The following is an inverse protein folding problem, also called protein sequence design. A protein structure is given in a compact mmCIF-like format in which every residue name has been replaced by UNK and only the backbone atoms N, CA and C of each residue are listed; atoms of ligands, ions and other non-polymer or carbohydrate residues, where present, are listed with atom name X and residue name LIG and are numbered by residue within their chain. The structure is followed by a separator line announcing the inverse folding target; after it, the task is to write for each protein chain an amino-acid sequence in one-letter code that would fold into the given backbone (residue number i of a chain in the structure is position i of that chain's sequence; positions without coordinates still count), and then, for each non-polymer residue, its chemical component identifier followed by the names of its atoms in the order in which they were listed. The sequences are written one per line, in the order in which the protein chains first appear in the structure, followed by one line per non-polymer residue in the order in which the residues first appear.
data_IF_875567725185
#
_entry.id   IF_875567725185
#
_cell.length_a   1.000
_cell.length_b   1.000
_cell.length_c   1.000
_cell.angle_alpha   90.00
_cell.angle_beta   90.00
_cell.angle_gamma   90.00
#
_symmetry.space_group_name_H-M   'P 1'
#
loop_
_entity.id
_entity.type
_entity.pdbx_description
1 polymer ?
#
# COMPACT_ATOMS: atom_id res chain seq x y z
N UNK A 1 16.43 21.23 -32.31
CA UNK A 1 15.98 21.16 -31.01
C UNK A 1 14.21 20.11 -31.42
N UNK A 2 13.57 19.48 -31.91
CA UNK A 2 12.75 18.97 -32.15
C UNK A 2 13.03 17.26 -31.76
N UNK A 3 13.79 16.71 -32.30
CA UNK A 3 14.15 15.53 -32.50
C UNK A 3 13.98 15.07 -31.48
N UNK A 4 14.36 15.70 -30.47
CA UNK A 4 14.83 15.17 -28.68
C UNK A 4 13.67 15.11 -27.69
N UNK A 5 12.52 15.89 -27.87
CA UNK A 5 11.24 16.35 -27.41
C UNK A 5 10.61 14.91 -28.06
N UNK A 6 10.40 14.25 -29.18
CA UNK A 6 9.82 13.52 -30.25
C UNK A 6 10.37 12.33 -29.27
N UNK A 7 11.26 11.84 -29.25
CA UNK A 7 11.61 10.69 -28.85
C UNK A 7 11.22 10.57 -27.25
N UNK A 8 11.32 11.37 -26.52
CA UNK A 8 11.09 11.40 -25.28
C UNK A 8 9.85 11.50 -24.88
N UNK A 9 8.77 11.62 -25.70
CA UNK A 9 7.62 11.57 -26.00
C UNK A 9 7.06 10.31 -26.69
N UNK A 10 7.52 10.07 -27.34
CA UNK A 10 7.25 8.16 -27.66
C UNK A 10 7.74 7.06 -26.81
N UNK A 11 8.61 7.84 -25.85
CA UNK A 11 9.50 6.59 -25.15
C UNK A 11 8.84 6.54 -23.69
N UNK A 12 7.95 7.68 -23.40
CA UNK A 12 7.00 8.10 -22.20
C UNK A 12 5.68 7.44 -22.63
N UNK A 13 5.26 7.60 -23.87
CA UNK A 13 3.97 7.05 -24.62
C UNK A 13 3.65 5.67 -24.40
N UNK A 14 5.25 5.02 -24.93
CA UNK A 14 5.48 3.23 -24.53
C UNK A 14 5.36 2.71 -23.50
N UNK A 15 6.07 3.73 -22.33
CA UNK A 15 5.92 3.14 -21.12
C UNK A 15 4.76 2.56 -20.06
N UNK A 16 4.16 3.76 -20.59
CA UNK A 16 2.68 4.05 -20.54
C UNK A 16 1.53 2.85 -21.04
N UNK A 17 1.59 2.88 -21.80
CA UNK A 17 0.76 1.60 -22.15
C UNK A 17 1.22 -0.14 -21.98
N UNK A 18 2.28 -0.02 -21.91
CA UNK A 18 2.87 -1.13 -21.55
C UNK A 18 2.52 -1.23 -19.92
N UNK A 19 2.09 0.07 -19.24
CA UNK A 19 2.07 -0.32 -17.55
C UNK A 19 0.67 -0.30 -17.76
N UNK A 20 -0.36 0.11 -18.97
CA UNK A 20 -1.50 0.01 -18.35
C UNK A 20 -2.04 -1.03 -19.13
N UNK A 21 -1.41 -1.96 -20.20
CA UNK A 21 -1.70 -3.60 -20.30
C UNK A 21 -1.17 -4.31 -18.89
N UNK A 22 -0.38 -4.11 -18.73
CA UNK A 22 0.48 -5.06 -17.39
C UNK A 22 -0.75 -4.70 -16.29
N UNK A 23 -1.20 -3.49 -15.98
CA UNK A 23 -2.23 -3.16 -15.00
C UNK A 23 -3.51 -4.30 -15.28
N UNK A 24 -3.94 -3.96 -16.45
CA UNK A 24 -5.17 -5.03 -16.96
C UNK A 24 -5.23 -6.36 -16.68
N UNK A 25 -3.94 -6.66 -17.29
CA UNK A 25 -3.06 -8.25 -17.56
C UNK A 25 -3.54 -8.76 -16.19
N UNK A 26 -2.04 -8.38 -15.15
CA UNK A 26 -2.74 -8.50 -13.84
C UNK A 26 -3.61 -8.74 -13.26
N UNK A 27 -4.69 -7.71 -13.68
CA UNK A 27 -5.87 -7.72 -12.43
C UNK A 27 -6.69 -8.45 -13.02
N UNK A 28 -6.75 -9.04 -14.02
CA UNK A 28 -7.48 -10.38 -14.52
C UNK A 28 -7.36 -11.30 -14.45
N UNK A 29 -5.65 -11.70 -14.84
CA UNK A 29 -5.52 -13.34 -15.26
C UNK A 29 -4.52 -13.92 -14.18
N UNK A 30 -4.28 -12.65 -13.17
CA UNK A 30 -3.30 -13.03 -11.97
C UNK A 30 -1.65 -12.63 -12.62
N UNK A 31 -0.43 -12.27 -11.63
CA UNK A 31 0.68 -12.34 -11.98
C UNK A 31 1.16 -13.48 -12.93
N UNK A 32 1.11 -14.71 -12.05
CA UNK A 32 1.44 -15.85 -12.29
C UNK A 32 0.84 -16.23 -14.02
N UNK A 33 -0.23 -15.96 -14.30
CA UNK A 33 -0.81 -16.51 -15.66
C UNK A 33 -0.50 -15.71 -16.62
N UNK A 34 0.20 -14.09 -16.26
CA UNK A 34 0.02 -13.55 -17.47
C UNK A 34 1.82 -13.50 -17.87
N UNK A 35 1.73 -13.77 -19.27
CA UNK A 35 2.77 -13.94 -19.93
C UNK A 35 3.46 -12.30 -20.24
N UNK A 36 4.73 -12.07 -20.21
CA UNK A 36 5.33 -11.17 -21.13
C UNK A 36 5.05 -10.99 -22.54
N UNK A 37 4.24 -12.13 -23.15
CA UNK A 37 3.97 -12.36 -24.88
C UNK A 37 2.35 -11.21 -25.20
N UNK A 38 1.80 -11.77 -23.82
CA UNK A 38 0.37 -11.56 -23.48
C UNK A 38 0.52 -9.97 -23.49
N UNK A 39 1.57 -9.00 -22.64
CA UNK A 39 1.52 -7.45 -22.25
C UNK A 39 2.25 -7.38 -23.85
N UNK A 40 3.35 -7.84 -24.22
CA UNK A 40 3.47 -6.90 -25.10
C UNK A 40 2.80 -7.11 -26.79
N UNK A 41 1.77 -7.86 -26.56
CA UNK A 41 0.77 -7.71 -27.73
C UNK A 41 -0.66 -7.03 -27.48
N UNK A 42 -0.79 -6.77 -26.46
CA UNK A 42 -1.73 -5.75 -25.77
C UNK A 42 -1.30 -4.72 -26.01
N UNK A 43 -0.08 -3.73 -25.56
CA UNK A 43 0.58 -2.77 -25.37
C UNK A 43 0.91 -2.59 -26.89
N UNK A 44 1.04 -3.16 -28.35
CA UNK A 44 1.15 -3.20 -29.18
C UNK A 44 2.59 -2.76 -29.39
N UNK A 45 3.60 -3.13 -29.01
CA UNK A 45 5.01 -2.55 -28.61
C UNK A 45 5.89 -4.21 -28.55
N UNK A 46 7.14 -4.14 -28.84
CA UNK A 46 8.23 -5.46 -28.76
C UNK A 46 9.00 -5.52 -27.76
N UNK A 47 9.64 -6.76 -27.18
CA UNK A 47 10.12 -7.96 -26.31
C UNK A 47 11.22 -6.18 -25.84
N UNK A 48 11.48 -6.07 -26.37
CA UNK A 48 13.14 -5.22 -25.89
C UNK A 48 12.61 -3.88 -25.61
N UNK A 49 11.28 -3.62 -26.03
CA UNK A 49 10.69 -2.23 -24.46
C UNK A 49 10.31 -2.74 -23.35
N UNK A 50 10.35 -4.10 -22.84
CA UNK A 50 9.88 -4.29 -21.77
C UNK A 50 11.22 -4.40 -21.11
N UNK A 51 11.91 -5.19 -21.65
CA UNK A 51 13.71 -5.25 -21.05
C UNK A 51 13.95 -3.52 -20.98
N UNK A 52 13.83 -2.68 -21.76
CA UNK A 52 14.66 -1.61 -21.50
C UNK A 52 13.69 -0.81 -20.34
N UNK A 53 12.82 -0.52 -20.46
CA UNK A 53 11.80 0.03 -19.15
C UNK A 53 11.84 -0.31 -17.98
N UNK A 54 11.95 -1.90 -17.90
CA UNK A 54 11.39 -2.74 -16.40
C UNK A 54 12.13 -3.28 -15.96
N UNK A 55 13.00 -4.25 -16.75
CA UNK A 55 14.25 -5.31 -16.78
C UNK A 55 13.52 -6.34 -17.04
N UNK A 56 12.65 -6.48 -15.99
CA UNK A 56 11.93 -8.64 -15.69
C UNK A 56 10.40 -7.98 -15.64
N UNK A 57 10.23 -9.12 -15.59
CA UNK A 57 8.26 -8.85 -15.42
C UNK A 57 7.91 -9.02 -13.72
N UNK A 58 8.81 -8.75 -12.91
CA UNK A 58 8.91 -8.32 -11.26
C UNK A 58 9.29 -7.16 -11.43
N UNK A 59 9.84 -6.38 -12.27
CA UNK A 59 10.04 -5.14 -12.32
C UNK A 59 8.78 -4.14 -12.83
N UNK A 60 8.35 -4.90 -13.76
CA UNK A 60 7.06 -4.25 -14.27
C UNK A 60 5.88 -4.51 -13.28
N UNK A 61 5.26 -5.45 -12.96
CA UNK A 61 4.91 -5.27 -11.31
C UNK A 61 5.28 -4.13 -10.66
N UNK A 62 6.26 -3.93 -10.30
CA UNK A 62 6.60 -3.32 -9.15
C UNK A 62 6.38 -1.68 -9.31
N UNK A 63 7.06 -1.29 -10.94
CA UNK A 63 6.40 -0.21 -11.52
C UNK A 63 4.89 0.15 -11.77
N UNK A 64 3.90 -1.02 -12.34
CA UNK A 64 2.34 -0.92 -12.01
C UNK A 64 2.50 -0.53 -10.73
N UNK A 65 2.38 -1.40 -9.57
CA UNK A 65 1.85 -1.18 -8.44
C UNK A 65 2.55 0.59 -7.83
N UNK A 66 3.59 0.50 -7.98
CA UNK A 66 4.33 1.73 -7.35
C UNK A 66 3.52 3.41 -8.14
N UNK A 67 3.18 3.12 -9.43
CA UNK A 67 2.55 4.47 -10.30
C UNK A 67 1.27 4.73 -9.26
N UNK A 68 0.31 3.97 -8.61
CA UNK A 68 -0.44 4.32 -7.69
C UNK A 68 -0.10 4.61 -6.31
N UNK A 69 0.75 3.74 -5.68
CA UNK A 69 1.32 3.68 -4.28
C UNK A 69 2.43 4.89 -4.01
N UNK A 70 3.13 4.96 -5.15
CA UNK A 70 4.60 6.19 -4.78
C UNK A 70 3.66 7.26 -4.37
N UNK A 71 2.58 8.16 -5.09
CA UNK A 71 1.86 9.52 -4.75
C UNK A 71 1.36 9.53 -3.55
N UNK A 72 0.77 7.89 -3.42
CA UNK A 72 0.05 7.75 -2.08
C UNK A 72 1.17 7.64 -0.91
N UNK A 73 2.11 7.14 -1.08
CA UNK A 73 3.13 6.71 0.08
C UNK A 73 3.88 8.45 0.52
N UNK A 74 4.18 9.16 -0.43
CA UNK A 74 4.81 10.53 -0.53
C UNK A 74 3.77 11.56 0.55
N UNK A 75 2.81 10.97 0.05
CA UNK A 75 1.82 11.76 0.62
C UNK A 75 1.59 11.25 2.32
N UNK A 76 1.37 10.26 2.47
CA UNK A 76 1.63 9.68 3.79
C UNK A 76 2.79 10.40 4.64
N UNK A 77 4.18 9.85 3.69
CA UNK A 77 5.61 10.60 4.53
C UNK A 77 5.37 11.97 4.90
N UNK A 78 4.42 12.64 3.82
CA UNK A 78 4.85 14.18 3.97
C UNK A 78 3.47 14.82 5.58
N UNK A 79 2.56 13.78 5.86
CA UNK A 79 1.59 13.89 6.69
C UNK A 79 2.65 13.63 8.13
N UNK A 80 3.42 12.71 7.81
CA UNK A 80 4.27 12.27 9.29
C UNK A 80 5.11 13.56 9.71
N UNK A 81 5.65 14.12 8.72
CA UNK A 81 6.65 14.80 8.52
C UNK A 81 6.18 16.45 9.29
N UNK A 82 4.81 16.77 8.78
CA UNK A 82 4.18 17.07 9.23
C UNK A 82 3.58 17.71 11.01
N UNK A 83 3.56 16.46 11.21
CA UNK A 83 2.83 16.27 12.29
C UNK A 83 3.93 15.75 13.03
N UNK A 84 4.79 15.63 12.76
CA UNK A 84 6.16 15.83 13.87
C UNK A 84 6.60 16.55 14.29
N UNK A 85 7.00 17.69 13.17
CA UNK A 85 6.81 19.06 13.14
C UNK A 85 6.37 19.82 14.15
N UNK A 86 4.89 19.87 13.76
CA UNK A 86 3.67 20.05 14.94
C UNK A 86 4.27 19.60 16.22
N UNK A 87 4.78 18.73 16.97
CA UNK A 87 4.71 18.23 17.63
C UNK A 87 5.75 18.53 18.36
N UNK A 88 7.20 18.58 18.00
CA UNK A 88 8.18 19.34 18.38
C UNK A 88 8.72 20.28 19.21
N UNK A 89 8.84 19.68 20.45
CA UNK A 89 10.20 18.68 20.68
C UNK A 89 9.38 17.54 21.11
N UNK A 90 8.33 16.84 21.35
CA UNK A 90 7.95 16.05 21.60
C UNK A 90 7.69 15.39 20.59
N UNK A 91 7.38 13.97 20.66
CA UNK A 91 6.50 12.82 19.41
C UNK A 91 5.39 13.49 18.89
N UNK A 92 4.97 13.20 17.68
CA UNK A 92 3.58 13.06 17.30
C UNK A 92 2.94 11.99 17.50
N UNK A 93 2.05 12.41 18.59
CA UNK A 93 0.93 11.11 19.38
C UNK A 93 -0.06 9.92 18.27
N UNK A 94 -0.08 8.41 18.42
CA UNK A 94 0.09 7.46 17.88
C UNK A 94 -1.17 7.76 16.77
N UNK A 95 -2.31 8.55 17.63
CA UNK A 95 -3.37 8.92 16.20
C UNK A 95 -2.87 9.52 14.79
N UNK A 96 -1.97 10.70 15.32
CA UNK A 96 -1.49 11.37 13.97
C UNK A 96 -0.83 10.84 13.64
N UNK A 97 0.15 9.59 14.13
CA UNK A 97 0.71 8.85 13.13
C UNK A 97 -0.12 7.49 12.54
N UNK A 98 -0.97 6.69 12.58
CA UNK A 98 -1.81 6.26 12.07
C UNK A 98 -2.73 6.96 11.08
N UNK A 99 -3.00 8.09 11.36
CA UNK A 99 -3.87 8.87 10.57
C UNK A 99 -2.88 9.09 9.24
N UNK A 100 -1.97 9.64 9.50
CA UNK A 100 -0.69 9.68 8.52
C UNK A 100 -0.29 8.68 7.35
N UNK A 101 -0.62 7.06 8.05
CA UNK A 101 -0.50 5.88 7.37
C UNK A 101 -1.55 5.84 6.66
N UNK A 102 -3.17 5.97 7.48
CA UNK A 102 -3.99 5.48 6.99
C UNK A 102 -4.86 6.13 6.04
N UNK A 103 -5.21 6.88 6.04
CA UNK A 103 -5.89 8.10 5.75
C UNK A 103 -5.50 8.27 3.92
N UNK A 104 -4.15 8.99 3.59
CA UNK A 104 -3.94 8.63 2.07
C UNK A 104 -4.60 7.18 1.27
N UNK A 105 -4.76 6.37 1.82
CA UNK A 105 -4.97 5.17 1.44
C UNK A 105 -6.56 4.87 1.27
N UNK A 106 -7.18 5.57 1.95
CA UNK A 106 -9.06 5.57 2.27
C UNK A 106 -8.81 6.70 1.17
N UNK A 107 -8.26 7.55 0.14
CA UNK A 107 -8.59 8.75 -0.41
C UNK A 107 -7.78 8.63 -1.84
N UNK A 108 -6.91 7.64 -1.87
CA UNK A 108 -6.29 7.57 -3.37
C UNK A 108 -7.58 6.88 -3.98
N UNK A 109 -7.66 7.44 -5.52
CA UNK A 109 -8.58 7.29 -6.10
C UNK A 109 -8.01 5.76 -7.01
N UNK A 110 -9.84 5.06 -7.08
CA UNK A 110 -9.39 3.40 -6.87
C UNK A 110 -9.31 2.88 -7.93
N UNK A 111 -8.99 2.65 -8.70
CA UNK A 111 -9.49 2.18 -10.63
C UNK A 111 -9.76 1.04 -9.91
N UNK A 112 -10.79 0.71 -10.30
CA UNK A 112 -11.49 -0.68 -10.68
C UNK A 112 -10.29 -1.91 -10.86
N UNK A 113 -9.15 -1.24 -12.26
CA UNK A 113 -8.04 -2.13 -12.53
C UNK A 113 -7.37 -2.46 -11.30
N UNK A 114 -6.74 -1.46 -10.49
CA UNK A 114 -5.69 -1.14 -9.57
C UNK A 114 -6.66 -2.30 -8.40
N UNK A 115 -7.77 -2.27 -8.06
CA UNK A 115 -8.35 -2.70 -6.76
C UNK A 115 -8.36 -4.77 -6.95
N UNK A 116 -8.73 -4.70 -8.09
CA UNK A 116 -8.40 -6.66 -8.99
C UNK A 116 -7.21 -6.48 -9.12
N UNK A 117 -6.45 -5.81 -9.21
CA UNK A 117 -4.97 -5.95 -9.45
C UNK A 117 -4.47 -6.24 -7.95
N UNK A 118 -4.75 -5.71 -6.88
CA UNK A 118 -4.17 -5.93 -5.38
C UNK A 118 -4.67 -7.12 -4.98
N UNK A 119 -6.30 -7.72 -5.49
CA UNK A 119 -6.82 -8.52 -4.92
C UNK A 119 -5.97 -9.84 -5.11
N UNK A 120 -5.69 -9.42 -6.85
CA UNK A 120 -4.72 -10.74 -7.28
C UNK A 120 -3.18 -11.02 -6.29
N UNK A 121 -2.97 -9.66 -6.46
CA UNK A 121 -1.58 -9.52 -5.78
C UNK A 121 -1.45 -10.59 -4.12
N UNK A 122 -2.40 -9.82 -3.46
CA UNK A 122 -2.58 -10.88 -2.10
C UNK A 122 -3.31 -11.72 -2.09
N UNK A 123 -4.00 -12.36 -3.28
CA UNK A 123 -4.26 -13.74 -3.40
C UNK A 123 -2.61 -14.87 -3.30
N UNK A 124 -1.89 -14.39 -4.22
CA UNK A 124 -1.20 -14.98 -4.69
C UNK A 124 0.03 -15.18 -3.84
N UNK A 125 -0.01 -14.19 -2.75
CA UNK A 125 1.09 -14.30 -1.39
C UNK A 125 2.18 -13.47 -2.15
N UNK A 126 1.73 -12.26 -3.05
CA UNK A 126 3.00 -11.33 -3.59
C UNK A 126 3.30 -10.06 -2.48
N UNK A 127 2.61 -9.70 -1.88
CA UNK A 127 2.22 -8.87 -1.19
C UNK A 127 3.63 -8.76 -0.14
N UNK A 128 4.64 -9.85 0.27
CA UNK A 128 5.62 -9.89 1.11
C UNK A 128 6.36 -9.32 0.02
N UNK A 129 6.99 -9.63 -0.47
CA UNK A 129 7.93 -9.67 -1.78
C UNK A 129 7.87 -8.06 -2.05
N UNK A 130 6.98 -7.57 -2.58
CA UNK A 130 6.63 -6.50 -3.20
C UNK A 130 6.82 -5.72 -1.90
N UNK A 131 5.93 -5.38 -0.85
CA UNK A 131 6.69 -4.67 0.33
C UNK A 131 7.91 -4.83 0.56
N UNK A 132 8.63 -5.75 0.57
CA UNK A 132 10.43 -5.73 0.59
C UNK A 132 10.76 -4.99 0.15
N UNK A 133 10.40 -4.92 -1.25
CA UNK A 133 11.31 -3.96 -2.45
C UNK A 133 11.18 -2.51 -2.88
N UNK A 134 10.05 -2.14 -2.37
CA UNK A 134 9.04 -0.84 -2.37
C UNK A 134 8.62 -0.45 -1.72
N UNK A 135 8.57 -0.76 -0.13
CA UNK A 135 7.79 -0.14 0.84
C UNK A 135 8.90 0.25 2.20
N UNK A 136 9.71 -0.51 1.83
CA UNK A 136 10.75 -0.93 3.45
C UNK A 136 11.15 0.06 3.69
N UNK A 137 11.24 1.54 3.05
CA UNK A 137 12.18 2.54 3.98
C UNK A 137 11.04 3.40 3.98
N UNK A 138 9.79 3.80 3.71
CA UNK A 138 8.31 3.79 4.60
C UNK A 138 7.93 3.75 5.32
N UNK A 139 8.04 1.88 5.35
CA UNK A 139 7.86 1.21 6.32
C UNK A 139 8.35 1.61 7.75
N UNK A 140 10.07 1.54 7.44
CA UNK A 140 10.97 2.08 8.46
C UNK A 140 10.88 3.13 9.24
N UNK A 141 10.44 4.25 8.41
CA UNK A 141 9.87 5.65 8.81
C UNK A 141 8.87 5.54 9.58
N UNK A 142 7.42 4.93 9.57
CA UNK A 142 6.82 4.64 10.15
C UNK A 142 6.40 3.98 11.29
N UNK A 143 7.62 2.56 11.79
CA UNK A 143 7.64 2.33 12.88
C UNK A 143 8.54 2.97 13.40
N UNK A 144 9.75 3.60 13.35
CA UNK A 144 10.80 4.45 13.68
C UNK A 144 10.19 5.77 15.00
N UNK A 145 8.63 6.29 14.18
CA UNK A 145 8.05 7.12 14.72
C UNK A 145 7.04 6.66 15.80
N UNK A 146 6.58 5.37 15.45
CA UNK A 146 5.87 4.56 16.52
C UNK A 146 6.82 4.24 17.75
N UNK A 147 7.92 3.90 17.80
CA UNK A 147 8.91 3.50 18.43
C UNK A 147 8.99 5.01 19.52
N UNK A 148 9.42 6.08 19.05
CA UNK A 148 9.37 7.45 19.76
C UNK A 148 8.24 7.62 20.51
N UNK A 149 7.03 7.32 19.81
CA UNK A 149 5.69 7.37 20.38
C UNK A 149 5.13 6.67 21.81
N UNK A 150 5.86 5.21 21.63
CA UNK A 150 5.33 4.41 22.20
C UNK A 150 6.96 3.45 22.70
N UNK A 151 8.14 3.82 23.04
CA UNK A 151 9.11 3.76 23.86
C UNK A 151 8.91 2.32 25.19
N UNK A 152 7.71 2.14 25.46
CA UNK A 152 7.71 1.37 26.46
C UNK A 152 7.21 -0.33 25.30
N UNK A 153 6.99 -0.06 24.47
CA UNK A 153 7.03 -1.24 23.47
C UNK A 153 8.06 -1.77 22.37
N UNK A 154 8.07 -2.86 22.93
CA UNK A 154 9.27 -3.99 22.28
C UNK A 154 9.65 -3.64 20.44
N UNK A 155 10.32 -3.58 20.06
CA UNK A 155 10.49 -3.43 18.45
C UNK A 155 9.59 -4.63 17.60
N UNK A 156 9.86 -5.76 18.20
CA UNK A 156 9.39 -7.45 18.06
C UNK A 156 7.77 -7.20 17.73
N UNK A 157 7.16 -6.47 19.10
CA UNK A 157 5.61 -6.01 19.26
C UNK A 157 5.10 -4.80 18.39
N UNK A 158 5.86 -3.66 18.35
CA UNK A 158 5.64 -3.13 17.25
C UNK A 158 5.29 -3.44 15.94
N UNK A 159 6.36 -4.59 15.37
CA UNK A 159 6.20 -5.01 14.28
C UNK A 159 4.73 -5.91 13.80
N UNK A 160 4.63 -6.62 14.77
CA UNK A 160 3.16 -7.40 15.31
C UNK A 160 2.28 -6.91 14.95
N UNK A 161 1.80 -5.51 15.50
CA UNK A 161 1.08 -4.18 16.05
C UNK A 161 0.33 -3.97 14.69
N UNK A 162 1.69 -3.93 14.06
CA UNK A 162 2.08 -3.13 12.46
C UNK A 162 1.01 -4.09 11.26
N UNK A 163 1.41 -5.33 11.82
CA UNK A 163 0.93 -6.78 10.56
C UNK A 163 -0.68 -6.40 11.01
N UNK A 164 -0.56 -6.12 12.28
CA UNK A 164 -2.68 -6.83 12.17
C UNK A 164 -2.83 -5.44 11.75
N UNK A 165 -2.22 -4.24 12.08
CA UNK A 165 -2.60 -2.82 11.67
C UNK A 165 -3.08 -2.80 10.18
N UNK A 166 -2.18 -3.33 9.37
CA UNK A 166 -1.93 -3.53 8.12
C UNK A 166 -3.53 -4.36 7.28
N UNK A 167 -3.83 -5.49 8.05
CA UNK A 167 -4.75 -7.21 8.36
C UNK A 167 -6.14 -5.84 7.94
N UNK A 168 -5.84 -5.17 9.35
CA UNK A 168 -7.60 -4.19 9.32
C UNK A 168 -7.84 -3.62 8.47
N UNK A 169 -6.65 -2.48 7.89
CA UNK A 169 -6.74 -1.88 6.83
C UNK A 169 -7.14 -2.49 5.56
N UNK A 170 -6.12 -3.08 5.07
CA UNK A 170 -6.37 -3.93 4.07
C UNK A 170 -7.83 -4.47 3.85
N UNK A 171 -8.47 -5.18 5.05
CA UNK A 171 -10.15 -4.94 5.07
C UNK A 171 -11.09 -4.38 5.00
N UNK A 172 -10.67 -3.27 5.65
CA UNK A 172 -11.51 -1.78 5.50
C UNK A 172 -11.26 -1.57 4.15
N UNK A 173 -10.61 -1.35 3.15
CA UNK A 173 -10.29 -1.21 1.98
C UNK A 173 -11.16 -1.91 1.01
N UNK A 174 -11.21 -2.96 1.33
CA UNK A 174 -11.95 -4.17 0.15
C UNK A 174 -13.55 -4.58 0.21
N UNK A 175 -13.68 -4.65 2.13
CA UNK A 175 -15.18 -5.07 2.41
C UNK A 175 -15.49 -3.94 3.26
N UNK A 176 -17.03 -4.12 3.11
CA UNK A 176 -18.25 -3.18 4.12
C UNK A 176 -18.74 -4.72 4.65
N UNK A 177 -19.11 -3.89 6.07
CA UNK A 177 -19.39 -5.33 7.10
C UNK A 177 -21.13 -5.13 6.70
N UNK A 178 -21.44 -6.82 6.65
CA UNK A 178 -22.28 -7.24 5.83
C UNK A 178 -23.82 -6.75 6.82
N UNK A 179 -22.98 -6.58 8.43
CA UNK A 179 -24.14 -6.38 9.67
C UNK A 179 -24.78 -4.67 9.10
N UNK A 180 -24.30 -4.03 8.55
CA UNK A 180 -24.77 -2.24 8.15
C UNK A 180 -26.16 -2.56 7.46
N UNK A 181 -26.95 -2.42 8.20
CA UNK A 181 -28.89 -2.61 7.80
C UNK A 181 -29.04 -1.29 7.57
N UNK A 182 -28.70 -0.55 7.58
CA UNK A 182 -29.06 1.16 7.29
C UNK A 182 -28.38 1.47 5.33
N UNK A 183 -28.12 0.95 5.08
CA UNK A 183 -27.65 1.16 3.32
C UNK A 183 -27.21 2.60 3.18
N UNK A 184 -26.83 3.51 4.37
CA UNK A 184 -25.83 4.43 4.43
C UNK A 184 -24.48 4.06 3.87
N UNK A 185 -24.37 4.96 2.38
CA UNK A 185 -23.25 4.74 2.26
C UNK A 185 -21.65 5.35 2.96
N UNK A 186 -21.55 4.89 3.83
CA UNK A 186 -19.95 5.45 4.91
C UNK A 186 -19.40 6.74 4.08
N UNK A 187 -18.83 7.70 4.99
CA UNK A 187 -17.99 8.50 4.01
C UNK A 187 -16.41 7.65 4.26
N UNK A 188 -15.40 8.29 3.04
CA UNK A 188 -14.13 7.77 3.60
C UNK A 188 -13.56 8.03 5.04
N UNK A 189 -14.08 9.55 5.20
CA UNK A 189 -13.27 9.77 6.48
C UNK A 189 -14.29 9.14 8.10
N UNK A 190 -15.98 8.80 7.92
CA UNK A 190 -16.30 8.21 8.67
C UNK A 190 -15.33 6.51 8.85
N UNK A 191 -15.29 5.80 7.75
CA UNK A 191 -14.52 4.88 8.23
C UNK A 191 -12.84 4.82 8.63
N UNK A 192 -12.01 6.08 8.12
CA UNK A 192 -11.03 6.31 8.49
C UNK A 192 -10.89 6.90 9.74
N UNK A 193 -11.82 7.12 10.50
CA UNK A 193 -11.83 7.62 11.86
C UNK A 193 -12.15 6.07 12.98
N UNK A 194 -13.27 5.62 12.18
CA UNK A 194 -13.34 4.22 12.93
C UNK A 194 -12.26 3.36 13.10
N UNK A 195 -11.57 3.33 11.75
CA UNK A 195 -9.57 2.31 11.77
C UNK A 195 -8.49 2.90 13.14
N UNK A 196 -8.88 4.20 12.66
CA UNK A 196 -8.09 5.18 13.05
C UNK A 196 -8.03 5.07 14.92
N UNK A 197 -9.36 5.17 15.40
CA UNK A 197 -9.49 4.72 16.72
C UNK A 197 -9.10 3.11 17.41
N UNK A 198 -9.80 2.46 16.16
CA UNK A 198 -9.09 0.75 17.06
C UNK A 198 -7.48 0.50 16.49
N UNK A 199 -7.02 0.88 15.57
CA UNK A 199 -5.85 0.70 15.23
C UNK A 199 -4.69 1.15 16.71
N UNK A 200 -5.02 2.71 17.00
CA UNK A 200 -4.26 2.97 17.83
C UNK A 200 -4.60 2.78 19.46
N UNK A 201 -5.86 2.34 19.46
CA UNK A 201 -6.02 1.65 20.82
C UNK A 201 -5.23 0.18 20.67
N UNK A 202 -5.44 -0.50 19.72
CA UNK A 202 -4.19 -1.76 19.19
C UNK A 202 -3.03 -1.60 20.02
N UNK A 203 -2.43 -0.62 18.91
CA UNK A 203 -0.68 -0.21 19.48
C UNK A 203 -0.71 0.21 20.91
N UNK A 204 -1.34 0.78 21.68
CA UNK A 204 -1.32 1.38 23.21
C UNK A 204 -1.53 -0.45 24.22
N UNK A 205 -2.47 -0.97 23.30
CA UNK A 205 -2.96 -2.06 24.75
C UNK A 205 -1.67 -2.88 24.74
N UNK A 206 -1.40 -3.34 25.92
CA UNK A 206 -0.42 -4.05 26.43
C UNK A 206 -0.34 -5.81 26.03
N UNK A 207 1.03 -5.93 25.84
CA UNK A 207 0.99 -7.33 25.09
C UNK A 207 0.38 -8.06 26.21
N UNK A 208 -0.43 -9.13 25.70
CA UNK A 208 -0.81 -10.60 26.48
C UNK A 208 0.06 -11.62 26.29
N UNK A 209 0.63 -11.94 27.50
CA UNK A 209 1.68 -13.09 27.93
C UNK A 209 0.46 -14.51 26.98
N UNK A 210 1.45 -15.49 26.82
CA UNK A 210 1.07 -17.11 25.98
C UNK A 210 0.41 -17.30 27.26
N UNK A 211 0.70 -17.43 28.96
CA UNK A 211 0.29 -18.16 29.68
C UNK A 211 -1.46 -17.52 30.26
N UNK A 212 -1.85 -16.48 29.75
CA UNK A 212 -2.60 -16.14 29.94
C UNK A 212 -3.60 -15.81 29.15
N UNK A 213 -3.44 -16.75 28.32
CA UNK A 213 -4.48 -17.62 26.90
C UNK A 213 -4.87 -18.80 27.31
N UNK A 214 -3.81 -19.70 28.14
CA UNK A 214 -3.88 -21.01 28.08
C UNK A 214 -5.39 -20.93 28.55
N UNK A 215 -6.31 -21.52 27.57
CA UNK A 215 -7.36 -21.84 28.36
C UNK A 215 -7.17 -23.55 28.60
N UNK A 216 -7.53 -24.02 29.71
CA UNK A 216 -7.11 -25.14 30.53
C UNK A 216 -8.00 -26.44 29.70
N UNK A 217 -6.81 -27.05 28.94
CA UNK A 217 -7.29 -28.42 28.21
C UNK A 217 -7.67 -29.18 29.30
#
# INVERSE_FOLDING_TARGET
MDHTYDLISRMTDTKQRILDAAEKLFGENGYAATSLRQIISEAQVNLAAIHYHFGSKDGLLDQVIMRKAGPMNERRLRLLDQFESEAAPESASVEKIVVAFILPALLIDKSPEFVKLMGRVHAEGLMPEIARRNFQPMINRFLAALHKALPDISAKELVWKSHFALGAMAHALTTRPEFDQENAVESPMSIAARLVAFVSSGFRAPAILEKEIEVNR
#
